data_IF_337377102201
#
_entry.id   IF_337377102201
#
_cell.length_a   1.000
_cell.length_b   1.000
_cell.length_c   1.000
_cell.angle_alpha   90.00
_cell.angle_beta   90.00
_cell.angle_gamma   90.00
#
_symmetry.space_group_name_H-M   'P 1'
#
loop_
_entity.id
_entity.type
_entity.pdbx_description
1 polymer ?
#
# COMPACT_ATOMS: atom_id res chain seq x y z
N UNK A 1 -0.04 -3.87 2.13
CA UNK A 1 0.05 -2.47 2.34
C UNK A 1 -0.83 -1.91 2.12
N UNK A 2 -1.32 -0.98 2.81
CA UNK A 2 -1.88 0.67 2.35
C UNK A 2 -0.74 1.66 2.36
N UNK A 3 -1.94 2.44 1.20
CA UNK A 3 -0.74 3.55 0.85
C UNK A 3 -1.10 4.88 0.98
N UNK A 4 -2.02 5.23 1.34
CA UNK A 4 -2.17 6.66 1.71
C UNK A 4 -2.82 6.70 3.30
N UNK A 5 -1.24 7.23 4.08
CA UNK A 5 -1.19 7.27 5.45
C UNK A 5 -0.52 6.79 5.83
N UNK A 6 -0.02 5.61 5.02
CA UNK A 6 0.88 4.28 5.38
C UNK A 6 2.43 4.22 5.10
N UNK A 7 2.30 4.46 3.55
CA UNK A 7 3.53 4.34 2.81
C UNK A 7 3.60 5.77 2.37
N UNK A 8 2.49 6.77 1.64
CA UNK A 8 2.86 7.54 1.52
C UNK A 8 2.11 9.30 2.32
N UNK A 9 2.99 10.31 2.64
CA UNK A 9 1.79 11.26 3.57
C UNK A 9 0.75 11.27 2.85
N UNK A 10 -0.51 11.23 4.04
CA UNK A 10 -1.80 11.65 3.53
C UNK A 10 -2.35 12.54 4.11
N UNK A 11 -2.57 14.17 2.87
CA UNK A 11 -3.09 15.25 4.15
C UNK A 11 -4.37 15.13 3.69
N UNK A 12 -5.29 15.07 3.00
CA UNK A 12 -6.13 14.84 2.31
C UNK A 12 -6.56 14.81 1.10
N UNK A 13 -6.85 14.59 0.30
CA UNK A 13 -7.41 13.98 -1.08
C UNK A 13 -7.38 14.76 -1.98
N UNK A 14 -6.63 15.08 -3.07
CA UNK A 14 -6.52 16.61 -4.41
C UNK A 14 -6.76 15.38 -5.38
N UNK A 15 -6.86 13.78 -5.73
CA UNK A 15 -6.94 13.46 -6.87
C UNK A 15 -5.91 12.00 -7.40
N UNK A 16 -6.66 11.03 -8.21
CA UNK A 16 -5.60 9.82 -8.24
C UNK A 16 -4.43 10.09 -8.86
N UNK A 17 -4.33 11.13 -9.23
CA UNK A 17 -2.57 11.06 -9.83
C UNK A 17 -1.58 11.86 -8.22
N UNK A 18 -1.91 12.54 -7.49
CA UNK A 18 -1.18 12.89 -6.48
C UNK A 18 -0.97 12.10 -5.27
N UNK A 19 0.31 11.48 -5.06
CA UNK A 19 0.44 10.72 -4.02
C UNK A 19 1.84 11.80 -2.69
N UNK A 20 1.04 11.65 -1.91
CA UNK A 20 2.49 12.31 -0.88
C UNK A 20 3.95 11.70 -1.38
N UNK A 21 4.27 12.38 -0.04
CA UNK A 21 6.31 12.08 0.21
C UNK A 21 5.90 10.58 0.53
N UNK A 22 6.86 9.67 0.74
CA UNK A 22 7.24 8.81 1.27
C UNK A 22 7.54 8.78 2.90
N UNK A 23 6.61 7.94 3.63
CA UNK A 23 7.05 7.56 4.63
C UNK A 23 8.51 6.44 4.85
N UNK A 24 9.81 7.01 4.63
CA UNK A 24 10.66 6.28 4.38
C UNK A 24 10.71 5.29 5.50
N UNK A 25 10.87 4.99 6.67
CA UNK A 25 10.91 3.95 7.35
C UNK A 25 9.72 2.56 7.49
N UNK A 26 8.63 3.26 6.58
CA UNK A 26 7.86 2.21 6.06
C UNK A 26 8.15 1.61 4.80
N UNK A 27 8.51 2.48 3.84
CA UNK A 27 9.11 1.92 2.28
C UNK A 27 10.39 1.06 2.51
N UNK A 28 11.76 1.34 3.48
CA UNK A 28 12.47 0.44 3.97
C UNK A 28 12.30 -1.03 4.66
N UNK A 29 11.05 -0.89 5.34
CA UNK A 29 10.29 -2.26 5.44
C UNK A 29 9.66 -2.65 4.80
N UNK A 30 9.35 -2.19 3.64
CA UNK A 30 8.56 -2.90 2.57
C UNK A 30 9.68 -3.86 1.35
N UNK A 31 11.34 -2.74 1.35
CA UNK A 31 12.15 -3.17 1.11
C UNK A 31 12.50 -4.01 1.46
N UNK A 32 13.07 -4.48 2.63
CA UNK A 32 13.70 -5.59 3.61
C UNK A 32 12.74 -6.80 3.51
N UNK A 33 11.28 -6.66 3.58
CA UNK A 33 10.21 -7.84 3.76
C UNK A 33 10.58 -8.43 2.00
N UNK A 34 11.06 -7.84 0.73
CA UNK A 34 11.09 -7.96 -0.48
C UNK A 34 12.57 -8.87 -0.43
N UNK A 35 13.66 -8.07 0.42
CA UNK A 35 14.59 -8.95 0.15
C UNK A 35 14.66 -10.23 1.01
N UNK A 36 13.86 -10.47 2.22
CA UNK A 36 13.37 -11.63 2.68
C UNK A 36 12.56 -12.54 1.74
N UNK A 37 12.26 -12.48 0.75
CA UNK A 37 11.51 -13.05 -0.09
C UNK A 37 9.85 -13.06 0.33
N UNK A 38 9.63 -11.70 0.71
CA UNK A 38 8.26 -12.00 1.76
C UNK A 38 6.96 -10.96 0.35
N UNK A 39 6.33 -11.86 0.02
CA UNK A 39 5.28 -11.75 -0.97
C UNK A 39 4.18 -9.63 -0.75
N UNK A 40 4.78 -9.25 -1.11
CA UNK A 40 4.13 -7.91 -0.53
C UNK A 40 3.19 -6.91 -1.82
N UNK A 41 2.17 -6.91 -1.45
CA UNK A 41 0.90 -6.10 -2.37
C UNK A 41 0.37 -4.70 -1.56
N UNK A 42 0.33 -3.51 -2.06
CA UNK A 42 -0.40 -2.52 -1.91
C UNK A 42 -1.85 -2.73 -2.43
N UNK A 43 -2.28 -2.46 -0.86
CA UNK A 43 -3.78 -2.80 -0.59
C UNK A 43 -4.44 -1.30 -0.75
N UNK A 44 -5.29 -1.05 -1.83
CA UNK A 44 -5.59 0.61 -1.19
C UNK A 44 -6.79 0.96 -1.88
N UNK A 45 -7.96 1.76 -1.42
CA UNK A 45 -9.13 2.24 -1.85
C UNK A 45 -8.58 2.92 -3.27
N UNK A 46 -7.80 3.47 -3.77
CA UNK A 46 -7.29 4.15 -4.79
C UNK A 46 -7.40 3.40 -6.06
N UNK A 47 -7.51 1.96 -5.88
CA UNK A 47 -7.68 0.97 -6.76
C UNK A 47 -9.08 0.39 -7.32
N UNK A 48 -10.06 1.22 -6.67
CA UNK A 48 -11.30 1.34 -6.81
C UNK A 48 -11.74 2.63 -8.26
N UNK A 49 -10.55 3.29 -8.55
CA UNK A 49 -10.52 4.17 -9.87
C UNK A 49 -10.17 3.93 -10.95
N UNK A 50 -9.48 2.17 -10.94
CA UNK A 50 -9.62 1.68 -11.89
C UNK A 50 -7.92 1.78 -12.25
N UNK A 51 -7.31 1.39 -13.30
CA UNK A 51 -6.39 1.04 -14.18
C UNK A 51 -5.66 2.75 -13.73
N UNK A 52 -6.14 3.50 -14.20
CA UNK A 52 -5.37 4.95 -13.88
C UNK A 52 -4.95 5.47 -12.96
N UNK A 53 -5.42 4.92 -11.79
CA UNK A 53 -4.73 4.79 -10.28
C UNK A 53 -3.62 3.61 -9.57
N UNK A 54 -3.59 2.79 -10.95
CA UNK A 54 -2.61 1.62 -11.01
C UNK A 54 -1.51 2.15 -11.54
N UNK A 55 -1.77 2.65 -12.86
CA UNK A 55 -0.06 3.28 -13.42
C UNK A 55 0.07 4.25 -11.75
N UNK A 56 -0.76 5.17 -11.54
CA UNK A 56 -0.14 6.56 -10.70
C UNK A 56 0.74 6.33 -9.65
N UNK A 57 0.06 4.74 -9.10
CA UNK A 57 0.80 4.07 -8.08
C UNK A 57 2.29 3.44 -8.39
N UNK A 58 2.15 2.79 -9.33
CA UNK A 58 3.31 2.44 -10.23
C UNK A 58 4.36 3.38 -10.25
N UNK A 59 3.95 4.38 -11.16
CA UNK A 59 4.78 5.56 -11.03
C UNK A 59 5.58 5.61 -9.67
N UNK A 60 4.78 5.87 -8.65
CA UNK A 60 5.37 6.55 -7.76
C UNK A 60 6.07 5.30 -6.77
N UNK A 61 5.75 4.50 -7.12
CA UNK A 61 6.58 2.94 -6.34
C UNK A 61 8.19 3.13 -7.02
N UNK A 62 7.95 3.12 -8.30
CA UNK A 62 9.54 3.02 -8.83
C UNK A 62 10.45 4.57 -8.48
N UNK A 63 9.46 5.45 -8.23
CA UNK A 63 10.52 6.87 -7.56
C UNK A 63 10.59 6.28 -6.30
N UNK A 64 10.26 5.33 -5.76
CA UNK A 64 10.26 5.08 -4.21
C UNK A 64 11.51 4.16 -4.08
N UNK A 65 12.05 3.28 -5.50
CA UNK A 65 13.00 1.91 -5.69
C UNK A 65 12.63 0.61 -5.11
N UNK A 66 11.11 0.94 -5.27
CA UNK A 66 10.24 -0.35 -4.93
C UNK A 66 9.87 -1.04 -6.52
N UNK A 67 9.99 -2.00 -6.48
CA UNK A 67 8.73 -3.10 -7.79
C UNK A 67 7.59 -2.56 -8.23
N UNK A 68 7.70 -3.21 -9.41
CA UNK A 68 5.73 -3.35 -9.89
C UNK A 68 5.15 -4.30 -8.85
N UNK A 69 5.16 -4.03 -7.63
CA UNK A 69 4.11 -4.98 -6.71
C UNK A 69 2.48 -4.85 -7.22
N UNK A 70 1.75 -5.83 -6.74
CA UNK A 70 0.66 -5.54 -7.25
C UNK A 70 -0.16 -4.95 -6.88
N UNK A 71 -1.22 -4.38 -6.75
CA UNK A 71 -1.66 -3.21 -6.42
C UNK A 71 -3.43 -3.90 -6.38
N UNK A 72 -4.56 -3.79 -5.40
CA UNK A 72 -5.72 -4.25 -5.17
C UNK A 72 -6.15 -3.73 -4.00
N UNK A 73 -7.94 -3.71 -4.42
CA UNK A 73 -8.67 -3.37 -3.21
C UNK A 73 -9.58 -4.37 -2.68
N UNK A 74 -8.55 -5.80 -3.58
CA UNK A 74 -9.65 -6.86 -2.94
C UNK A 74 -8.77 -8.10 -1.84
N UNK A 75 -8.86 -8.61 -1.33
CA UNK A 75 -8.03 -9.40 0.04
C UNK A 75 -8.46 -10.58 -0.63
N UNK A 76 -7.14 -11.11 -1.05
CA UNK A 76 -6.67 -12.97 -0.82
C UNK A 76 -6.60 -12.96 0.05
N UNK A 77 -6.62 -14.89 -0.22
CA UNK A 77 -6.76 -15.81 0.93
C UNK A 77 -5.73 -16.18 1.36
N UNK A 78 -4.60 -15.51 1.23
CA UNK A 78 -3.01 -15.79 1.48
C UNK A 78 -2.92 -14.67 2.27
N UNK A 79 -3.19 -13.53 2.32
CA UNK A 79 -2.59 -12.47 3.44
C UNK A 79 -2.57 -12.81 4.51
N UNK A 80 -1.59 -12.41 5.11
CA UNK A 80 -0.94 -12.90 6.50
C UNK A 80 -1.18 -11.55 7.20
N UNK A 81 -0.59 -10.80 6.77
CA UNK A 81 -0.93 -9.26 7.43
C UNK A 81 -1.05 -8.50 6.69
N UNK A 82 -2.24 -6.95 7.31
CA UNK A 82 -2.34 -6.09 6.61
C UNK A 82 -1.57 -4.80 7.82
N UNK A 83 -1.27 -4.10 6.81
CA UNK A 83 -0.42 -2.94 7.91
C UNK A 83 -1.06 -1.52 6.78
N UNK A 84 -2.04 -0.50 7.68
CA UNK A 84 -2.72 0.69 7.59
C UNK A 84 -3.17 1.79 8.61
N UNK A 85 -2.95 2.31 8.29
CA UNK A 85 -2.94 3.76 9.13
C UNK A 85 -4.19 3.68 9.75
N UNK A 86 -5.32 3.36 9.55
CA UNK A 86 -6.69 3.12 10.03
C UNK A 86 -6.94 1.99 10.58
N UNK A 87 -6.13 0.70 10.52
CA UNK A 87 -6.69 -0.47 10.52
C UNK A 87 -6.78 -0.46 12.11
N UNK A 88 -7.87 -0.85 12.49
CA UNK A 88 -8.21 -1.57 14.10
C UNK A 88 -8.01 -3.36 14.00
N UNK A 89 -7.36 -3.97 14.40
CA UNK A 89 -7.02 -5.17 14.81
C UNK A 89 -8.79 -5.84 15.73
N UNK A 90 -9.24 -6.97 15.63
CA UNK A 90 -10.24 -7.80 16.32
C UNK A 90 -9.93 -8.82 16.67
N UNK A 91 -9.92 -9.41 17.87
CA UNK A 91 -9.84 -11.02 17.91
C UNK A 91 -10.46 -11.81 17.11
N UNK A 92 -9.69 -12.74 16.57
CA UNK A 92 -10.87 -14.04 15.94
C UNK A 92 -12.25 -14.53 16.98
N UNK A 93 -13.49 -14.12 15.93
CA UNK A 93 -14.49 -14.41 16.93
C UNK A 93 -14.60 -13.41 18.28
N UNK A 94 -14.30 -12.23 18.65
CA UNK A 94 -14.25 -11.70 19.68
C UNK A 94 -14.94 -10.52 19.88
N UNK A 95 -15.23 -10.03 18.62
CA UNK A 95 -16.05 -8.56 18.38
C UNK A 95 -15.50 -7.08 18.70
#
# INVERSE_FOLDING_TARGET
MDLDGTLAEYHGWIGIHHIGKAITPMVERVQRWIGEGKTVKIFTARACEGTAATEFIHAWLDKQGLPKLEVTNVKDFGMTELWDDRCISIGTNTG
#
